data_IF_965965360901
#
_entry.id   IF_965965360901
#
_cell.length_a   1.000
_cell.length_b   1.000
_cell.length_c   1.000
_cell.angle_alpha   90.00
_cell.angle_beta   90.00
_cell.angle_gamma   90.00
#
_symmetry.space_group_name_H-M   'P 1'
#
loop_
_entity.id
_entity.type
_entity.pdbx_description
1 polymer ?
#
# COMPACT_ATOMS: atom_id res chain seq x y z
N UNK A 1 -140.55 -82.90 -82.11
CA UNK A 1 -142.14 -82.38 -82.73
C UNK A 1 -141.62 -82.47 -84.03
N UNK A 2 -142.98 -82.68 -85.09
CA UNK A 2 -143.19 -81.70 -86.53
C UNK A 2 -141.92 -82.06 -87.55
N UNK A 3 -142.33 -83.08 -88.15
CA UNK A 3 -143.26 -82.90 -89.49
C UNK A 3 -142.46 -82.83 -90.85
N UNK A 4 -142.46 -83.41 -91.97
CA UNK A 4 -143.32 -84.17 -92.82
C UNK A 4 -142.46 -85.35 -93.56
N UNK A 5 -143.14 -86.07 -93.35
CA UNK A 5 -144.14 -87.17 -94.49
C UNK A 5 -144.08 -87.20 -96.06
N UNK A 6 -143.53 -88.75 -96.09
CA UNK A 6 -144.65 -89.59 -97.26
C UNK A 6 -144.23 -89.42 -98.40
N UNK A 7 -143.32 -90.15 -99.23
CA UNK A 7 -144.46 -91.05 -100.43
C UNK A 7 -143.06 -91.39 -101.13
N UNK A 8 -143.34 -92.55 -101.53
CA UNK A 8 -142.88 -93.77 -102.88
C UNK A 8 -141.54 -93.40 -103.30
N UNK A 9 -140.97 -94.84 -102.60
CA UNK A 9 -140.03 -95.48 -103.80
C UNK A 9 -140.21 -95.96 -105.30
N UNK A 10 -138.78 -95.98 -105.25
CA UNK A 10 -138.20 -96.42 -107.10
C UNK A 10 -137.99 -95.63 -107.96
N UNK A 11 -138.55 -93.77 -107.71
CA UNK A 11 -137.69 -93.00 -108.64
C UNK A 11 -136.70 -92.10 -108.15
N UNK A 12 -136.91 -92.10 -107.40
CA UNK A 12 -134.82 -91.50 -106.65
C UNK A 12 -133.65 -92.64 -106.45
N UNK A 13 -134.33 -93.48 -106.01
CA UNK A 13 -133.66 -95.26 -106.51
C UNK A 13 -133.37 -96.06 -108.03
N UNK A 14 -134.57 -95.19 -108.82
CA UNK A 14 -133.85 -95.47 -110.30
C UNK A 14 -132.87 -94.10 -110.54
N UNK A 15 -133.15 -92.66 -110.58
CA UNK A 15 -132.15 -91.84 -110.80
C UNK A 15 -131.34 -92.17 -109.78
N UNK A 16 -130.94 -92.78 -108.79
CA UNK A 16 -129.70 -93.33 -108.16
C UNK A 16 -129.35 -94.41 -108.96
N UNK A 17 -129.63 -95.29 -109.25
CA UNK A 17 -129.42 -96.41 -110.27
C UNK A 17 -128.95 -96.06 -111.79
N UNK A 18 -129.66 -94.86 -112.17
CA UNK A 18 -129.00 -94.53 -113.59
C UNK A 18 -128.25 -93.60 -113.55
N UNK A 19 -127.87 -93.23 -112.64
CA UNK A 19 -126.24 -92.23 -112.25
C UNK A 19 -125.60 -93.27 -111.92
N UNK A 20 -125.45 -94.54 -111.14
CA UNK A 20 -124.43 -95.41 -111.07
C UNK A 20 -124.30 -96.07 -112.38
N UNK A 21 -125.51 -96.54 -113.42
CA UNK A 21 -124.89 -97.48 -114.34
C UNK A 21 -124.18 -96.53 -115.63
N UNK A 22 -124.46 -95.59 -115.54
CA UNK A 22 -124.18 -94.17 -116.43
C UNK A 22 -122.73 -94.09 -115.88
N UNK A 23 -121.87 -94.05 -114.46
CA UNK A 23 -120.55 -94.41 -114.04
C UNK A 23 -120.58 -95.54 -114.11
N UNK A 24 -120.68 -96.50 -114.07
CA UNK A 24 -120.01 -98.14 -114.48
C UNK A 24 -120.11 -98.41 -115.82
N UNK A 25 -120.68 -97.99 -116.72
CA UNK A 25 -120.12 -97.23 -118.22
C UNK A 25 -118.96 -97.27 -118.96
N UNK A 26 -118.52 -96.13 -118.31
CA UNK A 26 -117.71 -95.06 -118.47
C UNK A 26 -116.14 -95.91 -117.88
N UNK A 27 -116.25 -97.27 -116.72
CA UNK A 27 -115.55 -98.01 -116.29
C UNK A 27 -114.76 -99.26 -116.73
N UNK A 28 -115.74 -99.32 -117.91
CA UNK A 28 -115.54 -100.74 -118.24
C UNK A 28 -114.67 -100.72 -119.88
N UNK A 29 -113.94 -99.76 -120.09
CA UNK A 29 -112.69 -99.35 -120.95
C UNK A 29 -111.62 -98.89 -121.03
N UNK A 30 -110.97 -99.06 -119.81
CA UNK A 30 -109.52 -99.28 -120.20
C UNK A 30 -108.91 -99.54 -118.30
N UNK A 31 -107.92 -100.58 -118.30
CA UNK A 31 -107.04 -101.20 -117.77
C UNK A 31 -106.20 -100.79 -117.28
N UNK A 32 -105.66 -99.89 -116.07
CA UNK A 32 -104.18 -100.33 -115.07
C UNK A 32 -103.53 -98.97 -115.54
N UNK A 33 -103.30 -97.84 -114.98
CA UNK A 33 -101.40 -97.40 -114.38
C UNK A 33 -101.57 -96.87 -113.33
N UNK A 34 -100.76 -97.73 -112.62
CA UNK A 34 -100.05 -97.56 -111.13
C UNK A 34 -100.24 -96.27 -110.09
N UNK A 35 -101.57 -95.64 -110.39
CA UNK A 35 -101.13 -94.29 -109.48
C UNK A 35 -102.07 -94.62 -108.27
N UNK A 36 -103.14 -94.97 -108.85
CA UNK A 36 -104.37 -95.73 -107.82
C UNK A 36 -104.10 -96.51 -106.69
N UNK A 37 -102.70 -97.31 -106.89
CA UNK A 37 -102.15 -98.19 -105.89
C UNK A 37 -101.10 -97.30 -105.36
N UNK A 38 -100.99 -96.62 -105.66
CA UNK A 38 -100.04 -95.93 -104.45
C UNK A 38 -100.28 -94.89 -103.87
N UNK A 39 -101.89 -94.01 -104.22
CA UNK A 39 -102.55 -93.21 -102.94
C UNK A 39 -102.97 -94.04 -102.17
N UNK A 40 -103.73 -95.52 -102.66
CA UNK A 40 -104.11 -96.42 -101.03
C UNK A 40 -102.97 -96.82 -100.50
N UNK A 41 -101.94 -97.07 -100.73
CA UNK A 41 -100.59 -97.24 -99.51
C UNK A 41 -100.41 -95.73 -99.14
N UNK A 42 -100.57 -94.45 -99.34
CA UNK A 42 -100.73 -93.52 -98.70
C UNK A 42 -102.07 -93.13 -97.71
N UNK A 43 -102.95 -93.73 -98.45
CA UNK A 43 -104.35 -93.45 -97.24
C UNK A 43 -104.32 -94.74 -96.48
N UNK A 44 -103.32 -96.01 -96.33
CA UNK A 44 -103.44 -96.80 -95.15
C UNK A 44 -102.20 -96.38 -94.65
N UNK A 45 -101.30 -95.99 -94.72
CA UNK A 45 -100.38 -95.00 -94.28
C UNK A 45 -100.91 -94.17 -93.39
N UNK A 46 -102.08 -93.17 -93.50
CA UNK A 46 -102.20 -92.48 -92.91
C UNK A 46 -103.40 -93.08 -92.18
N UNK A 47 -103.89 -94.03 -92.59
CA UNK A 47 -105.07 -94.55 -91.51
C UNK A 47 -104.16 -95.58 -90.41
N UNK A 48 -103.46 -96.10 -90.63
CA UNK A 48 -102.35 -96.78 -89.76
C UNK A 48 -101.77 -95.66 -88.80
N UNK A 49 -100.77 -94.71 -89.11
CA UNK A 49 -100.59 -93.52 -88.43
C UNK A 49 -101.89 -92.75 -87.18
N UNK A 50 -103.13 -92.76 -87.68
CA UNK A 50 -104.57 -92.05 -87.04
C UNK A 50 -104.65 -93.29 -85.67
N UNK A 51 -104.85 -94.30 -86.67
CA UNK A 51 -105.63 -95.78 -85.71
C UNK A 51 -104.52 -96.00 -84.34
N UNK A 52 -103.12 -95.33 -84.44
CA UNK A 52 -102.27 -95.16 -83.29
C UNK A 52 -102.10 -94.54 -82.00
N UNK A 53 -102.89 -93.47 -82.68
CA UNK A 53 -102.85 -92.10 -81.92
C UNK A 53 -104.72 -92.15 -80.92
N UNK A 54 -104.50 -92.92 -79.37
CA UNK A 54 -105.46 -93.30 -78.92
C UNK A 54 -105.66 -91.92 -77.99
N UNK A 55 -106.73 -91.75 -77.89
CA UNK A 55 -107.24 -90.21 -76.80
C UNK A 55 -106.36 -90.22 -75.17
N UNK A 56 -106.07 -91.31 -74.94
CA UNK A 56 -105.05 -91.80 -73.98
C UNK A 56 -103.83 -91.10 -74.75
N UNK A 57 -103.04 -91.18 -75.60
CA UNK A 57 -101.78 -91.14 -75.90
C UNK A 57 -101.24 -90.09 -75.85
N UNK A 58 -102.58 -89.18 -76.49
CA UNK A 58 -102.12 -87.24 -76.78
C UNK A 58 -102.73 -86.65 -75.37
N UNK A 59 -103.40 -87.10 -74.41
CA UNK A 59 -103.44 -86.94 -73.11
C UNK A 59 -102.55 -87.32 -72.26
N UNK A 60 -101.85 -88.17 -72.21
CA UNK A 60 -100.65 -88.44 -71.97
C UNK A 60 -99.48 -87.97 -72.38
N UNK A 61 -99.08 -87.48 -73.78
CA UNK A 61 -98.68 -87.08 -73.91
C UNK A 61 -98.57 -85.14 -73.75
N UNK A 62 -99.43 -84.60 -73.70
CA UNK A 62 -99.84 -83.63 -73.36
C UNK A 62 -99.71 -83.03 -71.84
N UNK A 63 -99.88 -84.46 -70.72
CA UNK A 63 -99.91 -84.62 -69.84
C UNK A 63 -98.30 -84.48 -69.08
N UNK A 64 -97.39 -85.30 -70.41
CA UNK A 64 -95.74 -85.20 -70.10
C UNK A 64 -95.38 -84.25 -70.46
N UNK A 65 -95.84 -83.65 -71.74
CA UNK A 65 -95.62 -82.02 -71.97
C UNK A 65 -95.77 -81.03 -70.89
N UNK A 66 -96.52 -81.47 -70.17
CA UNK A 66 -97.27 -80.25 -69.20
C UNK A 66 -96.07 -80.40 -67.69
N UNK A 67 -95.80 -81.62 -67.37
CA UNK A 67 -94.57 -82.38 -66.29
C UNK A 67 -93.12 -81.71 -67.12
N UNK A 68 -92.98 -81.83 -67.96
CA UNK A 68 -91.32 -81.08 -68.92
C UNK A 68 -91.84 -79.64 -69.21
N UNK A 69 -92.82 -79.05 -68.74
CA UNK A 69 -92.47 -77.90 -68.81
C UNK A 69 -92.89 -77.67 -67.51
N UNK A 70 -93.13 -78.13 -66.55
CA UNK A 70 -93.41 -77.55 -65.30
C UNK A 70 -91.87 -78.08 -64.62
N UNK A 71 -90.87 -78.76 -65.08
CA UNK A 71 -89.62 -79.75 -64.55
C UNK A 71 -88.73 -78.50 -65.36
N UNK A 72 -88.06 -77.82 -66.73
CA UNK A 72 -87.92 -77.04 -67.13
C UNK A 72 -87.79 -75.51 -66.40
N UNK A 73 -89.47 -75.07 -66.02
CA UNK A 73 -89.46 -73.75 -65.43
C UNK A 73 -88.87 -74.00 -63.84
N UNK A 74 -89.17 -75.27 -63.47
CA UNK A 74 -88.23 -75.26 -61.86
C UNK A 74 -86.82 -75.18 -62.41
N UNK A 75 -86.26 -75.72 -63.16
CA UNK A 75 -84.63 -75.46 -63.02
C UNK A 75 -84.31 -74.94 -63.87
N UNK A 76 -85.18 -74.09 -64.23
CA UNK A 76 -84.74 -72.62 -64.86
C UNK A 76 -84.80 -71.45 -63.45
N UNK A 77 -85.96 -72.02 -63.06
CA UNK A 77 -86.08 -70.92 -61.29
C UNK A 77 -84.83 -71.20 -60.60
N UNK A 78 -84.23 -72.57 -60.33
CA UNK A 78 -83.20 -72.99 -59.90
C UNK A 78 -81.98 -72.50 -60.17
N UNK A 79 -81.71 -72.39 -61.32
CA UNK A 79 -80.59 -71.57 -62.15
C UNK A 79 -80.55 -70.22 -61.78
N UNK A 80 -81.91 -69.04 -62.04
CA UNK A 80 -81.84 -68.23 -62.07
C UNK A 80 -81.60 -68.25 -60.54
N UNK A 81 -82.05 -68.77 -59.58
CA UNK A 81 -82.22 -68.89 -58.21
C UNK A 81 -80.62 -68.58 -57.75
N UNK A 82 -79.89 -69.79 -58.22
CA UNK A 82 -77.93 -69.76 -58.22
C UNK A 82 -77.41 -68.84 -59.13
N UNK A 83 -77.64 -68.56 -59.71
CA UNK A 83 -77.16 -67.21 -60.73
C UNK A 83 -77.32 -65.89 -59.78
N UNK A 84 -78.47 -65.79 -59.07
CA UNK A 84 -79.40 -64.91 -58.51
C UNK A 84 -78.19 -64.51 -56.82
N UNK A 85 -78.02 -65.78 -56.49
CA UNK A 85 -77.34 -66.24 -55.44
C UNK A 85 -75.93 -65.93 -55.53
N UNK A 86 -75.52 -66.15 -56.55
CA UNK A 86 -73.92 -65.76 -57.19
C UNK A 86 -74.15 -64.37 -56.88
N UNK A 87 -74.56 -63.87 -57.91
CA UNK A 87 -74.46 -62.35 -57.94
C UNK A 87 -74.65 -61.65 -56.54
N UNK A 88 -75.39 -61.89 -55.62
CA UNK A 88 -75.71 -61.81 -54.39
C UNK A 88 -73.79 -61.69 -53.52
N UNK A 89 -73.34 -63.20 -53.52
CA UNK A 89 -71.97 -63.27 -52.90
C UNK A 89 -70.69 -62.60 -53.94
N UNK A 90 -71.37 -62.20 -55.28
CA UNK A 90 -70.41 -60.76 -55.67
C UNK A 90 -70.47 -59.62 -55.24
N UNK A 91 -71.61 -59.51 -55.28
CA UNK A 91 -72.05 -58.12 -54.55
C UNK A 91 -71.21 -57.42 -53.23
N UNK A 92 -71.87 -58.95 -52.04
CA UNK A 92 -70.88 -58.80 -51.21
C UNK A 92 -69.44 -58.93 -50.95
N UNK A 93 -69.18 -59.73 -52.18
CA UNK A 93 -67.41 -59.70 -52.33
C UNK A 93 -66.83 -58.29 -52.61
N UNK A 94 -67.51 -57.94 -53.65
CA UNK A 94 -67.46 -56.41 -53.88
C UNK A 94 -67.10 -55.20 -53.03
N UNK A 95 -68.47 -55.68 -51.81
CA UNK A 95 -68.18 -54.49 -51.00
C UNK A 95 -67.27 -54.87 -49.89
N UNK A 96 -67.17 -55.95 -49.56
CA UNK A 96 -65.85 -56.35 -48.08
C UNK A 96 -64.59 -55.74 -49.37
N UNK A 97 -64.41 -56.23 -50.27
CA UNK A 97 -63.13 -55.60 -51.03
C UNK A 97 -62.84 -54.30 -50.96
N UNK A 98 -63.91 -53.43 -51.44
CA UNK A 98 -64.06 -52.32 -51.23
C UNK A 98 -63.46 -51.52 -49.89
N UNK A 99 -64.06 -52.35 -49.14
CA UNK A 99 -64.23 -52.09 -47.14
C UNK A 99 -62.12 -52.08 -47.43
N UNK A 100 -61.56 -52.96 -47.41
CA UNK A 100 -60.76 -53.34 -47.27
C UNK A 100 -59.89 -53.09 -48.21
N UNK A 101 -59.96 -52.47 -49.47
CA UNK A 101 -59.39 -51.12 -50.10
C UNK A 101 -59.47 -49.92 -49.26
N UNK A 102 -60.09 -49.52 -48.89
CA UNK A 102 -60.04 -48.19 -48.12
C UNK A 102 -59.36 -48.14 -46.74
N UNK A 103 -59.64 -49.35 -45.73
CA UNK A 103 -58.33 -49.90 -45.29
C UNK A 103 -56.63 -49.82 -45.40
N UNK A 104 -56.66 -50.56 -46.59
CA UNK A 104 -55.62 -50.17 -47.15
C UNK A 104 -54.82 -49.04 -47.58
N UNK A 105 -55.59 -47.89 -47.85
CA UNK A 105 -55.69 -46.44 -48.24
C UNK A 105 -55.07 -45.76 -46.72
N UNK A 106 -56.26 -46.24 -45.94
CA UNK A 106 -55.71 -45.31 -44.41
C UNK A 106 -54.84 -45.82 -43.96
N UNK A 107 -54.44 -47.43 -43.55
CA UNK A 107 -53.11 -47.90 -43.62
C UNK A 107 -51.61 -47.31 -44.27
N UNK A 108 -51.74 -47.25 -45.75
CA UNK A 108 -51.00 -46.58 -46.41
C UNK A 108 -50.73 -44.62 -46.39
N UNK A 109 -51.81 -43.64 -46.33
CA UNK A 109 -51.98 -42.58 -45.49
C UNK A 109 -51.23 -42.59 -44.06
N UNK A 110 -50.93 -43.48 -43.55
CA UNK A 110 -50.18 -43.50 -41.90
C UNK A 110 -49.21 -43.92 -41.58
N UNK A 111 -49.23 -45.21 -42.48
CA UNK A 111 -47.15 -45.57 -43.08
C UNK A 111 -46.38 -43.98 -43.48
N UNK A 112 -47.06 -43.46 -44.57
CA UNK A 112 -46.92 -42.08 -45.19
C UNK A 112 -46.15 -41.47 -44.30
N UNK A 113 -47.40 -40.64 -43.46
CA UNK A 113 -47.33 -40.08 -42.57
C UNK A 113 -46.31 -40.20 -41.44
N UNK A 114 -45.71 -41.67 -40.89
CA UNK A 114 -44.83 -41.80 -40.32
C UNK A 114 -43.28 -41.59 -41.03
N UNK A 115 -43.31 -42.18 -41.90
CA UNK A 115 -42.60 -42.02 -42.85
C UNK A 115 -41.66 -40.39 -42.79
N UNK A 116 -42.83 -39.68 -43.04
CA UNK A 116 -42.41 -38.24 -43.32
C UNK A 116 -41.99 -37.50 -42.08
N UNK A 117 -42.67 -38.13 -40.62
CA UNK A 117 -42.30 -37.59 -39.29
C UNK A 117 -41.18 -38.00 -38.96
N UNK A 118 -40.81 -39.20 -39.18
CA UNK A 118 -39.24 -40.14 -39.26
C UNK A 118 -38.53 -39.31 -39.78
N UNK A 119 -38.13 -39.10 -41.06
CA UNK A 119 -37.77 -37.79 -42.05
C UNK A 119 -37.37 -36.61 -41.41
N UNK A 120 -38.20 -35.55 -40.95
CA UNK A 120 -38.76 -35.06 -40.02
C UNK A 120 -37.81 -35.26 -38.50
N UNK A 121 -38.05 -36.29 -38.21
CA UNK A 121 -37.23 -36.61 -36.87
C UNK A 121 -35.74 -36.58 -36.85
N UNK A 122 -35.05 -37.07 -37.98
CA UNK A 122 -34.10 -37.52 -38.30
C UNK A 122 -33.25 -36.13 -38.67
N UNK A 123 -33.56 -35.50 -39.61
CA UNK A 123 -33.53 -33.77 -39.95
C UNK A 123 -33.09 -32.57 -38.44
N UNK A 124 -33.99 -33.08 -37.75
CA UNK A 124 -34.03 -32.40 -36.69
C UNK A 124 -32.96 -33.02 -35.62
N UNK A 125 -32.82 -34.40 -35.58
CA UNK A 125 -31.56 -34.89 -34.60
C UNK A 125 -30.10 -34.42 -35.44
N UNK A 126 -30.04 -34.31 -36.37
CA UNK A 126 -28.90 -34.24 -37.48
C UNK A 126 -28.37 -32.76 -37.30
N UNK A 127 -29.45 -31.61 -37.31
CA UNK A 127 -29.50 -30.39 -36.64
C UNK A 127 -29.18 -29.91 -35.35
N UNK A 128 -29.34 -30.61 -34.63
CA UNK A 128 -29.19 -30.79 -33.01
C UNK A 128 -27.91 -30.93 -33.05
N UNK A 129 -27.37 -32.36 -33.29
CA UNK A 129 -25.94 -32.72 -33.20
C UNK A 129 -24.59 -31.63 -34.02
N UNK A 130 -25.48 -31.14 -35.29
CA UNK A 130 -24.43 -29.95 -36.01
C UNK A 130 -24.26 -29.12 -34.73
N UNK A 131 -25.76 -28.36 -34.07
CA UNK A 131 -25.33 -27.16 -33.40
C UNK A 131 -24.65 -27.49 -32.06
N UNK A 132 -24.99 -28.87 -31.79
CA UNK A 132 -23.96 -29.11 -30.16
C UNK A 132 -22.64 -29.48 -31.05
N UNK A 133 -21.89 -29.85 -31.21
CA UNK A 133 -20.82 -30.18 -32.61
C UNK A 133 -20.36 -28.12 -32.45
N UNK A 134 -20.96 -27.37 -33.46
CA UNK A 134 -20.71 -26.03 -33.38
C UNK A 134 -20.79 -25.20 -31.89
N UNK A 135 -21.05 -25.63 -31.47
CA UNK A 135 -21.07 -24.73 -29.70
C UNK A 135 -19.63 -25.46 -28.65
N UNK A 136 -19.84 -26.81 -28.69
CA UNK A 136 -18.46 -27.35 -28.04
C UNK A 136 -17.43 -26.84 -28.92
N UNK A 137 -17.06 -26.93 -30.41
CA UNK A 137 -15.58 -26.74 -30.76
C UNK A 137 -15.69 -25.06 -30.65
N UNK A 138 -16.79 -24.26 -30.45
CA UNK A 138 -16.82 -22.81 -30.34
C UNK A 138 -16.20 -22.37 -28.78
N UNK A 139 -17.07 -23.08 -27.92
CA UNK A 139 -16.16 -23.04 -26.00
C UNK A 139 -15.11 -23.72 -26.20
N UNK A 140 -14.02 -24.75 -26.41
CA UNK A 140 -13.17 -25.49 -26.69
C UNK A 140 -11.97 -24.04 -27.15
N UNK A 141 -12.38 -23.50 -28.49
CA UNK A 141 -11.40 -21.95 -28.79
C UNK A 141 -11.97 -21.36 -28.23
N UNK A 142 -12.49 -21.25 -27.47
CA UNK A 142 -12.71 -19.79 -26.26
C UNK A 142 -12.36 -20.15 -24.82
N UNK A 143 -12.00 -21.66 -24.55
CA UNK A 143 -11.54 -21.73 -23.32
C UNK A 143 -9.61 -22.19 -23.77
N UNK A 144 -9.37 -22.58 -25.07
CA UNK A 144 -8.11 -22.24 -25.14
C UNK A 144 -7.60 -20.54 -25.15
N UNK A 145 -8.17 -20.04 -25.85
CA UNK A 145 -8.07 -18.60 -25.99
C UNK A 145 -7.56 -17.80 -24.57
N UNK A 146 -8.51 -18.02 -23.57
CA UNK A 146 -8.77 -17.73 -22.35
C UNK A 146 -7.13 -18.43 -21.57
N UNK A 147 -6.51 -19.47 -21.82
CA UNK A 147 -5.64 -20.53 -20.66
C UNK A 147 -4.71 -19.54 -21.57
N UNK A 148 -4.23 -19.35 -23.27
CA UNK A 148 -3.20 -18.85 -23.32
C UNK A 148 -3.42 -17.01 -23.38
N UNK A 149 -4.22 -16.41 -22.86
CA UNK A 149 -4.31 -15.06 -22.30
C UNK A 149 -3.86 -15.09 -20.47
N UNK A 150 -4.56 -15.83 -20.23
CA UNK A 150 -4.15 -16.15 -18.36
C UNK A 150 -2.66 -16.74 -18.28
N UNK A 151 -2.31 -17.85 -18.92
CA UNK A 151 -0.58 -17.75 -19.47
C UNK A 151 0.26 -16.58 -19.66
N UNK A 152 -0.40 -15.35 -20.50
CA UNK A 152 0.52 -15.06 -20.83
C UNK A 152 0.24 -13.65 -19.66
N UNK A 153 -0.60 -13.62 -18.91
CA UNK A 153 -1.06 -12.36 -17.99
C UNK A 153 -0.08 -13.02 -17.23
N UNK A 154 -0.26 -14.33 -16.69
CA UNK A 154 0.76 -14.73 -15.27
C UNK A 154 2.38 -14.05 -15.89
N UNK A 155 2.77 -14.66 -17.23
CA UNK A 155 4.64 -14.14 -17.81
C UNK A 155 4.57 -13.01 -17.10
N UNK A 156 3.81 -11.86 -17.84
CA UNK A 156 4.14 -10.71 -17.39
C UNK A 156 3.73 -9.94 -15.64
N UNK A 157 3.16 -10.68 -15.08
CA UNK A 157 3.24 -10.62 -14.07
C UNK A 157 4.48 -10.75 -13.18
N UNK A 158 4.70 -12.14 -13.35
CA UNK A 158 6.29 -12.50 -12.97
C UNK A 158 7.38 -11.72 -13.18
N UNK A 159 7.19 -11.45 -14.41
CA UNK A 159 8.35 -10.62 -15.10
C UNK A 159 8.35 -9.09 -14.36
N UNK A 160 7.27 -8.09 -14.08
CA UNK A 160 6.80 -7.58 -13.32
C UNK A 160 6.67 -7.63 -12.08
N UNK A 161 6.77 -8.38 -11.37
CA UNK A 161 7.18 -8.66 -9.89
C UNK A 161 8.44 -8.74 -9.42
N UNK A 162 9.42 -9.77 -10.62
CA UNK A 162 11.17 -9.57 -10.11
C UNK A 162 11.74 -8.27 -11.04
N UNK A 163 10.85 -7.42 -11.41
CA UNK A 163 11.52 -6.15 -12.19
C UNK A 163 11.31 -4.92 -11.07
N UNK A 164 10.31 -5.36 -10.62
CA UNK A 164 9.69 -4.37 -8.89
C UNK A 164 10.48 -4.95 -7.64
N UNK A 165 10.86 -6.11 -7.78
CA UNK A 165 11.95 -7.03 -6.35
C UNK A 165 13.46 -6.38 -6.81
N UNK A 166 13.76 -6.71 -8.21
CA UNK A 166 14.96 -5.80 -8.27
C UNK A 166 15.82 -4.55 -8.23
N UNK A 167 14.21 -3.54 -8.21
CA UNK A 167 14.57 -2.27 -8.58
C UNK A 167 14.20 -1.94 -6.78
N UNK A 168 13.94 -2.27 -5.89
CA UNK A 168 13.49 -2.52 -3.99
C UNK A 168 14.95 -2.79 -4.05
N UNK A 169 15.41 -4.13 -4.67
CA UNK A 169 17.28 -4.27 -3.92
C UNK A 169 17.90 -3.38 -4.11
N UNK A 170 17.93 -3.24 -5.36
CA UNK A 170 18.94 -1.86 -5.81
C UNK A 170 18.47 -0.33 -4.79
N UNK A 171 17.06 -0.49 -4.95
CA UNK A 171 17.43 0.97 -4.08
C UNK A 171 17.81 1.29 -2.55
N UNK A 172 17.57 -0.54 -1.73
CA UNK A 172 18.24 -0.56 -0.26
C UNK A 172 19.20 -1.04 -0.39
N UNK A 173 20.15 -1.00 -1.74
CA UNK A 173 21.29 -1.07 -1.69
C UNK A 173 21.94 0.45 -1.50
N UNK A 174 21.52 1.34 -2.73
CA UNK A 174 21.66 2.62 -2.60
C UNK A 174 21.60 3.27 -1.32
N UNK A 175 20.92 2.94 -0.66
CA UNK A 175 20.09 3.44 0.41
C UNK A 175 21.37 2.99 1.28
N UNK A 176 21.62 1.96 1.94
CA UNK A 176 22.35 1.55 2.61
C UNK A 176 24.05 2.00 2.17
N UNK A 177 24.32 2.42 0.97
CA UNK A 177 25.43 2.73 1.06
C UNK A 177 25.76 4.22 1.12
N UNK A 178 24.15 5.20 0.83
CA UNK A 178 24.37 6.44 1.30
C UNK A 178 24.81 6.66 2.55
N UNK A 179 24.01 6.02 3.56
CA UNK A 179 23.73 5.88 4.79
C UNK A 179 25.05 6.26 5.81
N UNK A 180 25.72 4.52 4.84
CA UNK A 180 27.02 4.10 5.86
C UNK A 180 28.25 5.56 5.16
N UNK A 181 27.69 5.95 3.77
CA UNK A 181 28.68 6.97 3.54
C UNK A 181 28.50 8.69 4.34
N UNK A 182 27.44 8.89 4.34
CA UNK A 182 26.79 10.09 5.62
C UNK A 182 27.17 9.66 6.67
N UNK A 183 27.39 8.80 7.43
CA UNK A 183 27.83 8.51 8.59
C UNK A 183 29.33 8.46 9.18
N UNK A 184 30.33 7.70 7.75
CA UNK A 184 32.00 7.71 7.55
C UNK A 184 31.78 9.25 7.71
N UNK A 185 31.40 10.23 7.01
CA UNK A 185 31.77 11.24 6.50
C UNK A 185 31.56 12.32 7.64
N UNK A 186 30.60 11.64 8.37
CA UNK A 186 30.24 12.68 9.91
C UNK A 186 30.93 12.42 10.80
N UNK A 187 31.42 11.05 10.65
CA UNK A 187 32.50 10.65 11.63
C UNK A 187 33.44 11.30 11.53
N UNK A 188 34.04 11.23 10.20
CA UNK A 188 35.31 12.08 10.08
C UNK A 188 35.22 13.39 10.16
N UNK A 189 34.78 14.35 10.21
CA UNK A 189 34.14 15.94 10.23
C UNK A 189 34.37 15.73 11.79
N UNK A 190 33.58 15.14 12.70
CA UNK A 190 33.61 15.26 13.68
C UNK A 190 34.86 15.09 14.48
N UNK A 191 35.58 13.76 14.18
CA UNK A 191 36.86 13.78 14.61
C UNK A 191 37.75 14.43 14.14
N UNK A 192 38.15 15.56 12.63
CA UNK A 192 38.71 16.37 12.40
C UNK A 192 38.45 17.86 13.17
N UNK A 193 37.44 18.24 13.30
CA UNK A 193 36.93 18.90 14.59
C UNK A 193 37.69 18.80 16.16
N UNK A 194 37.37 17.78 16.28
CA UNK A 194 37.82 17.56 17.51
C UNK A 194 39.09 17.60 17.95
N UNK A 195 40.09 16.97 16.95
CA UNK A 195 41.32 17.09 16.52
C UNK A 195 42.16 18.50 16.59
N UNK A 196 41.08 19.33 15.92
CA UNK A 196 41.75 21.07 15.54
C UNK A 196 41.21 21.12 17.06
N UNK A 197 40.22 21.16 17.83
CA UNK A 197 39.83 21.94 19.15
C UNK A 197 40.89 21.08 19.93
N UNK A 198 41.46 20.03 20.09
CA UNK A 198 42.29 19.65 20.81
C UNK A 198 43.94 20.74 20.61
N UNK A 199 44.13 20.44 19.15
CA UNK A 199 45.22 20.70 19.13
C UNK A 199 45.69 22.68 19.17
N UNK A 200 44.21 23.07 19.32
CA UNK A 200 44.04 24.55 19.90
C UNK A 200 44.24 24.75 21.34
N UNK A 201 43.72 24.15 22.20
CA UNK A 201 43.57 23.90 23.60
C UNK A 201 44.91 23.91 23.87
N UNK A 202 45.97 22.50 22.90
CA UNK A 202 47.10 22.32 23.47
C UNK A 202 47.92 23.40 23.24
N UNK A 203 47.73 24.19 22.53
CA UNK A 203 48.81 25.76 22.15
C UNK A 203 48.54 26.64 22.90
N UNK A 204 47.32 26.93 23.31
CA UNK A 204 46.53 27.95 24.71
C UNK A 204 46.93 27.49 25.67
N UNK A 205 46.95 26.32 26.33
CA UNK A 205 47.80 25.93 27.07
C UNK A 205 49.14 25.53 27.71
N UNK A 206 49.64 25.38 26.48
CA UNK A 206 51.48 25.56 26.29
C UNK A 206 51.91 27.12 26.37
N UNK A 207 51.27 28.06 25.64
CA UNK A 207 51.33 29.41 26.12
C UNK A 207 51.00 29.85 27.41
N UNK A 208 50.05 29.62 27.80
CA UNK A 208 49.61 30.03 29.25
C UNK A 208 50.37 29.71 30.32
N UNK A 209 50.87 28.33 29.90
CA UNK A 209 51.87 27.63 30.99
C UNK A 209 53.31 28.16 31.34
N UNK A 210 53.69 28.96 29.29
CA UNK A 210 54.80 29.56 29.61
C UNK A 210 55.07 30.58 30.08
N UNK A 211 53.29 31.43 30.02
CA UNK A 211 53.47 32.93 30.54
C UNK A 211 53.30 32.70 32.31
N UNK A 212 53.11 32.11 32.64
CA UNK A 212 52.89 31.66 33.71
C UNK A 212 54.22 31.14 34.52
N UNK A 213 54.99 30.62 33.67
CA UNK A 213 56.54 30.24 34.42
C UNK A 213 57.39 31.28 34.13
N UNK A 214 57.17 32.01 33.41
CA UNK A 214 58.03 33.40 33.06
C UNK A 214 57.50 34.60 34.41
N UNK A 215 56.51 34.78 34.66
CA UNK A 215 55.74 35.22 35.84
C UNK A 215 56.29 34.79 37.48
N UNK A 216 56.00 33.49 37.35
CA UNK A 216 56.90 32.58 38.46
C UNK A 216 58.70 33.24 38.40
N UNK A 217 58.98 32.64 37.70
CA UNK A 217 60.96 32.97 37.64
C UNK A 217 60.98 34.41 37.68
N UNK A 218 59.97 35.54 37.44
CA UNK A 218 60.47 36.76 37.81
C UNK A 218 60.16 37.57 39.07
N UNK A 219 59.11 36.52 39.39
CA UNK A 219 58.70 36.76 41.27
C UNK A 219 59.69 35.89 41.60
N UNK A 220 59.82 34.91 41.50
CA UNK A 220 61.17 34.21 42.50
C UNK A 220 62.66 35.39 42.22
N UNK A 221 63.07 35.61 41.42
CA UNK A 221 64.31 36.43 41.28
C UNK A 221 64.03 37.75 42.35
N UNK A 222 62.88 38.39 42.39
CA UNK A 222 62.26 40.26 42.97
C UNK A 222 62.50 39.24 44.42
N UNK A 223 61.75 38.44 45.00
CA UNK A 223 61.71 37.71 45.93
C UNK A 223 62.66 37.57 46.77
N UNK A 224 64.00 36.60 45.80
CA UNK A 224 65.44 36.25 46.21
C UNK A 224 66.24 38.23 46.13
N UNK A 225 66.15 39.08 45.56
CA UNK A 225 66.64 39.91 46.08
C UNK A 225 65.87 40.99 47.56
N UNK A 226 65.04 40.54 47.61
CA UNK A 226 64.21 41.12 48.39
C UNK A 226 64.74 40.75 50.04
N UNK A 227 64.87 39.19 49.56
CA UNK A 227 65.46 38.46 51.29
C UNK A 227 66.77 38.71 51.01
N UNK A 228 67.86 39.04 50.49
CA UNK A 228 68.67 39.91 50.95
C UNK A 228 68.69 41.25 51.50
N UNK A 229 67.97 42.00 51.18
CA UNK A 229 67.93 43.49 51.41
C UNK A 229 67.03 43.39 53.32
N UNK A 230 66.09 42.37 53.30
CA UNK A 230 65.78 42.24 54.52
C UNK A 230 66.68 41.61 55.72
N UNK A 231 67.11 40.34 55.01
CA UNK A 231 68.43 40.13 55.99
C UNK A 231 69.48 41.18 56.58
N UNK A 232 70.25 42.09 55.68
CA UNK A 232 70.67 43.21 55.65
C UNK A 232 69.98 44.25 56.75
N UNK A 233 68.39 44.18 56.36
CA UNK A 233 67.68 45.25 57.29
C UNK A 233 67.30 44.93 58.53
N UNK A 234 67.58 42.93 58.89
CA UNK A 234 67.29 42.71 60.11
C UNK A 234 68.42 42.86 61.14
N UNK A 235 70.05 42.70 60.05
CA UNK A 235 71.14 42.95 60.74
C UNK A 235 71.13 44.36 61.37
N UNK A 236 70.87 45.44 60.58
CA UNK A 236 70.89 46.81 60.89
C UNK A 236 69.70 47.29 62.14
N UNK A 237 68.94 46.59 62.23
CA UNK A 237 67.62 46.62 63.26
C UNK A 237 68.11 46.00 64.46
N UNK A 238 68.58 45.29 64.44
CA UNK A 238 69.24 44.13 65.75
C UNK A 238 70.37 45.02 65.89
N UNK A 239 70.96 45.72 65.29
CA UNK A 239 72.48 46.30 65.75
C UNK A 239 72.32 47.71 66.25
N UNK A 240 71.12 48.17 65.50
CA UNK A 240 70.86 50.15 65.99
C UNK A 240 70.81 50.01 67.57
N UNK A 241 70.36 49.30 68.73
CA UNK A 241 70.71 49.29 70.01
C UNK A 241 71.68 49.92 70.57
N UNK A 242 72.50 48.82 70.06
CA UNK A 242 73.69 48.68 70.64
C UNK A 242 74.96 49.95 70.07
N UNK A 243 74.67 50.55 68.77
CA UNK A 243 75.15 51.87 67.86
C UNK A 243 74.39 52.84 68.66
N UNK A 244 73.26 53.04 68.86
CA UNK A 244 72.72 54.33 69.98
C UNK A 244 73.43 54.39 71.32
N UNK A 245 73.66 52.88 72.26
CA UNK A 245 73.93 53.06 72.92
C UNK A 245 75.20 53.89 73.43
N UNK A 246 75.58 53.15 72.56
CA UNK A 246 77.84 53.42 72.01
C UNK A 246 77.49 54.78 72.13
N UNK A 247 76.75 55.11 71.17
CA UNK A 247 76.55 56.83 70.75
C UNK A 247 76.16 57.62 72.01
N UNK A 248 75.31 57.33 72.21
CA UNK A 248 74.71 57.58 73.42
C UNK A 248 75.69 58.25 74.52
N UNK A 249 76.37 56.94 75.41
CA UNK A 249 77.58 57.09 75.94
C UNK A 249 78.68 57.99 75.97
N UNK A 250 79.02 57.84 74.06
CA UNK A 250 80.31 58.92 74.07
C UNK A 250 79.97 60.11 73.75
N UNK A 251 78.52 60.60 73.65
CA UNK A 251 78.34 61.96 73.49
C UNK A 251 78.44 62.32 74.62
N UNK A 252 77.28 61.52 76.27
CA UNK A 252 77.79 61.82 77.32
C UNK A 252 78.76 62.01 78.09
N UNK A 253 79.52 61.34 77.84
CA UNK A 253 81.52 61.36 78.03
C UNK A 253 82.01 62.67 77.66
N UNK A 254 81.87 63.27 75.75
CA UNK A 254 82.50 64.00 75.63
C UNK A 254 81.66 65.68 76.15
N UNK A 255 80.40 65.36 76.28
CA UNK A 255 79.71 66.58 77.01
C UNK A 255 80.05 66.58 78.63
N UNK A 256 80.10 65.71 79.40
CA UNK A 256 81.03 65.55 80.50
C UNK A 256 82.07 66.43 80.51
N UNK A 257 83.29 65.67 79.71
CA UNK A 257 84.20 66.13 79.09
C UNK A 257 84.53 67.78 79.26
N UNK A 258 83.85 68.15 78.08
CA UNK A 258 84.15 69.44 77.64
C UNK A 258 83.54 70.27 79.06
N UNK A 259 81.96 69.74 79.34
CA UNK A 259 81.65 70.99 80.63
C UNK A 259 82.66 70.62 82.07
N UNK A 260 83.48 69.81 82.39
CA UNK A 260 84.43 69.52 82.96
C UNK A 260 85.60 70.62 82.58
N UNK A 261 86.10 70.20 81.58
CA UNK A 261 87.00 71.46 81.46
C UNK A 261 86.46 72.87 80.59
N UNK A 262 85.36 73.05 81.04
CA UNK A 262 84.79 74.63 80.55
C UNK A 262 85.18 75.12 82.28
N UNK A 263 84.10 74.42 83.25
CA UNK A 263 84.12 74.85 84.62
C UNK A 263 85.51 74.64 85.14
N UNK A 264 86.50 74.02 85.12
CA UNK A 264 87.87 74.30 85.30
C UNK A 264 88.65 75.52 84.81
N UNK A 265 88.53 75.72 83.65
CA UNK A 265 89.09 76.84 82.70
C UNK A 265 88.59 78.14 83.64
N UNK A 266 87.09 77.98 83.44
CA UNK A 266 86.18 78.86 84.63
C UNK A 266 86.66 79.37 85.76
N UNK A 267 86.93 78.56 86.45
CA UNK A 267 87.46 78.41 87.66
C UNK A 267 88.58 78.72 88.02
N UNK A 268 90.19 78.39 87.41
CA UNK A 268 91.25 78.55 86.93
C UNK A 268 90.86 80.49 86.79
N UNK A 269 90.27 80.63 85.95
CA UNK A 269 90.23 81.99 85.51
C UNK A 269 89.86 82.84 86.47
N UNK A 270 88.87 82.34 87.13
CA UNK A 270 88.02 83.30 88.20
C UNK A 270 88.77 83.03 89.85
N UNK A 271 90.04 82.02 89.75
CA UNK A 271 90.74 82.51 91.04
C UNK A 271 92.45 83.31 90.27
N UNK A 272 92.18 83.60 89.39
CA UNK A 272 93.65 84.75 88.81
C UNK A 272 92.99 85.43 88.69
N UNK A 273 91.75 85.88 88.47
CA UNK A 273 91.09 87.07 88.55
C UNK A 273 91.40 87.54 90.11
N UNK A 274 91.15 86.67 90.84
CA UNK A 274 91.14 86.98 92.50
C UNK A 274 92.20 87.28 92.44
N UNK A 275 93.16 86.49 92.27
CA UNK A 275 94.64 86.88 92.75
C UNK A 275 95.09 88.42 92.37
N UNK A 276 94.77 88.74 90.84
CA UNK A 276 95.06 89.79 89.92
C UNK A 276 94.67 91.15 90.95
N UNK A 277 93.16 90.78 91.61
CA UNK A 277 92.21 91.36 92.53
C UNK A 277 93.04 91.80 93.61
N UNK A 278 93.42 90.82 94.19
CA UNK A 278 93.98 91.01 95.91
C UNK A 278 95.75 91.66 95.47
N UNK A 279 96.42 91.42 94.55
CA UNK A 279 97.57 91.91 94.72
C UNK A 279 97.29 93.07 94.20
N UNK A 280 96.23 93.57 93.19
CA UNK A 280 96.11 95.25 93.22
C UNK A 280 95.47 95.85 94.43
N UNK A 281 95.09 95.18 95.35
CA UNK A 281 94.21 95.65 96.67
C UNK A 281 95.64 95.81 97.47
N UNK A 282 96.44 94.95 97.21
CA UNK A 282 97.35 94.77 98.24
C UNK A 282 98.53 96.30 97.66
N UNK A 283 98.89 96.05 96.47
CA UNK A 283 99.78 97.50 95.31
C UNK A 283 98.95 99.05 96.06
N UNK A 284 97.69 98.95 96.12
CA UNK A 284 96.89 99.91 96.78
C UNK A 284 96.95 100.43 97.91
N UNK A 285 97.46 99.10 98.54
CA UNK A 285 97.81 99.50 100.14
C UNK A 285 99.06 100.01 100.71
N UNK A 286 99.66 99.29 100.08
CA UNK A 286 101.28 99.66 100.08
C UNK A 286 101.29 101.40 99.56
N UNK A 287 100.74 101.98 98.35
CA UNK A 287 100.86 103.13 97.89
C UNK A 287 100.21 103.61 99.14
N UNK A 288 98.99 103.77 99.80
CA UNK A 288 98.36 104.68 100.73
C UNK A 288 99.39 104.26 101.69
N UNK A 289 100.09 103.35 102.29
CA UNK A 289 101.11 103.65 103.73
C UNK A 289 101.92 103.95 103.06
N UNK A 290 102.81 103.87 101.69
CA UNK A 290 104.00 105.09 101.78
C UNK A 290 103.46 106.32 102.11
N UNK A 291 102.10 106.81 101.19
CA UNK A 291 101.63 108.32 101.28
C UNK A 291 101.19 108.41 102.83
N UNK A 292 100.77 107.72 103.81
CA UNK A 292 100.78 107.88 105.42
C UNK A 292 102.36 107.76 105.45
N UNK A 293 102.79 107.09 105.17
CA UNK A 293 104.75 107.66 106.05
C UNK A 293 104.97 108.74 105.58
N UNK A 294 105.19 109.43 104.32
CA UNK A 294 105.08 110.26 103.58
C UNK A 294 104.42 112.02 104.06
N UNK A 295 103.28 111.49 104.65
CA UNK A 295 102.40 112.42 105.09
C UNK A 295 103.15 112.92 107.10
N UNK A 296 103.58 111.34 107.45
CA UNK A 296 103.69 111.25 108.43
C UNK A 296 105.15 112.15 109.21
N UNK A 297 106.34 112.05 108.13
CA UNK A 297 107.70 112.39 107.91
C UNK A 297 107.25 114.17 107.59
N UNK A 298 106.15 114.40 107.27
CA UNK A 298 105.92 116.34 107.03
C UNK A 298 105.28 116.73 108.32
N UNK A 299 104.59 115.64 108.95
CA UNK A 299 103.91 116.34 110.35
C UNK A 299 104.72 116.37 110.90
N UNK A 300 106.02 115.75 111.12
CA UNK A 300 107.19 115.90 111.95
C UNK A 300 107.82 116.91 111.46
N UNK A 301 107.96 117.29 110.28
CA UNK A 301 109.16 118.54 109.64
C UNK A 301 108.12 119.96 110.14
N UNK A 302 106.61 119.83 109.95
CA UNK A 302 105.82 120.67 110.22
C UNK A 302 106.27 121.11 111.63
N UNK A 303 106.08 120.01 112.59
CA UNK A 303 106.51 120.32 113.93
C UNK A 303 107.28 119.98 114.33
N UNK A 304 108.50 120.29 113.92
CA UNK A 304 110.06 120.45 114.32
C UNK A 304 110.01 122.06 114.21
N UNK A 305 109.41 122.74 112.59
CA UNK A 305 109.29 124.21 112.56
C UNK A 305 108.52 124.64 113.47
N UNK A 306 107.52 124.00 113.74
CA UNK A 306 106.59 124.71 115.04
C UNK A 306 107.07 124.50 116.36
N UNK A 307 108.30 123.62 116.58
CA UNK A 307 109.17 123.86 117.94
C UNK A 307 110.35 124.96 117.49
N UNK A 308 110.95 125.00 116.52
CA UNK A 308 111.69 126.23 116.12
C UNK A 308 110.71 127.45 116.00
N UNK A 309 109.76 127.50 115.15
CA UNK A 309 108.92 128.42 115.45
C UNK A 309 109.00 129.17 116.94
N UNK A 310 108.49 128.24 117.69
CA UNK A 310 107.82 128.43 118.59
C UNK A 310 108.95 128.87 119.89
N UNK A 311 110.08 128.49 119.58
CA UNK A 311 111.39 128.79 119.97
C UNK A 311 112.30 130.54 119.77
N UNK A 312 111.79 130.56 118.34
CA UNK A 312 112.06 131.91 117.45
C UNK A 312 110.80 132.67 117.99
N UNK A 313 109.73 132.94 118.75
CA UNK A 313 108.79 133.52 119.11
C UNK A 313 109.17 133.73 120.56
N UNK A 314 109.61 132.59 121.65
CA UNK A 314 110.17 132.29 122.82
C UNK A 314 111.19 133.54 122.88
N UNK A 315 112.28 133.67 122.05
CA UNK A 315 113.24 134.45 122.03
C UNK A 315 112.95 135.92 121.53
N UNK A 316 112.12 136.02 120.98
CA UNK A 316 111.33 137.48 120.74
C UNK A 316 110.94 137.72 121.49
N UNK A 317 109.82 137.33 122.21
CA UNK A 317 109.50 137.10 123.59
C UNK A 317 110.48 137.72 124.70
N UNK A 318 111.79 136.93 125.10
CA UNK A 318 112.31 137.14 126.28
C UNK A 318 113.76 138.68 125.42
N UNK A 319 113.56 139.01 124.41
CA UNK A 319 113.95 140.17 123.71
C UNK A 319 113.20 141.23 123.53
N UNK A 320 111.60 141.21 123.53
CA UNK A 320 110.65 142.34 123.71
C UNK A 320 110.50 142.84 125.44
N UNK A 321 110.61 141.70 125.95
CA UNK A 321 110.84 142.21 127.85
C UNK A 321 111.89 142.89 128.40
N UNK A 322 112.57 142.92 127.75
CA UNK A 322 113.90 143.82 128.08
C UNK A 322 113.99 144.85 128.15
N UNK A 323 112.62 145.68 127.98
CA UNK A 323 112.71 147.05 127.89
C UNK A 323 110.97 147.36 128.54
N UNK A 324 110.73 147.48 129.57
CA UNK A 324 109.89 148.66 130.37
C UNK A 324 109.86 147.94 131.49
N UNK A 325 110.90 149.02 132.60
CA UNK A 325 111.04 149.37 133.96
C UNK A 325 111.65 148.17 135.28
N UNK A 326 112.84 149.22 135.88
CA UNK A 326 113.09 149.01 137.28
C UNK A 326 113.43 147.88 137.53
#
# INVERSE_FOLDING_TARGET
>A
MNTVAFNNSKQQLMQAFEQILAEKRKLDSKIATKQEEAEKEKDKEISAAASAYTVDGIVKGLADLQLEFGTIINELSEKLAKENSKLDELNRAIEVETQYLQELQKIRIVADSLDVLAQEHQENLSKIEADISQKKEALEKEKQQVLKDWEKQQVKFEEAEQEYNQLLTKNREKEVEEYQYKLENSRKINEDSYQETKRRLERELALATREKEKDWVEREAVNQQRQSLLEEYQKKVASFPTELDAAYKKAKENAIKNTSQRAKVEADLFEKEWEGSKQSYELKISSLEQTIERQKEQIESISTQLQETLKQAQDLSMRAFGNSNK
#
